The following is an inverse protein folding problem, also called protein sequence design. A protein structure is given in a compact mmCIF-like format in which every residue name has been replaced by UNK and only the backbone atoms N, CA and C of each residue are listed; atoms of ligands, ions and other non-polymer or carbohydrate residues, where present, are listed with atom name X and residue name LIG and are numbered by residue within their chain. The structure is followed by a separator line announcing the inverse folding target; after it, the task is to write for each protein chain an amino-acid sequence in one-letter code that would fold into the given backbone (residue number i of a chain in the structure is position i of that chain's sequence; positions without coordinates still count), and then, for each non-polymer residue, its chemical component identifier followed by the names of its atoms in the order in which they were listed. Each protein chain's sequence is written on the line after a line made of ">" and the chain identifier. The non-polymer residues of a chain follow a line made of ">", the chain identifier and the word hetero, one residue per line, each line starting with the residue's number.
data_IF_237524182167
#
_entry.id   IF_237524182167
#
_cell.length_a   1.000
_cell.length_b   1.000
_cell.length_c   1.000
_cell.angle_alpha   90.00
_cell.angle_beta   90.00
_cell.angle_gamma   90.00
#
_symmetry.space_group_name_H-M   'P 1'
#
loop_
_entity.id
_entity.type
_entity.pdbx_description
1 polymer ?
#
# COMPACT_ATOMS: atom_id res chain seq x y z
N UNK A 1 -16.57 -25.62 29.10
CA UNK A 1 -15.84 -24.26 29.02
C UNK A 1 -16.92 -23.33 27.94
N UNK A 2 -17.35 -22.24 28.32
CA UNK A 2 -18.28 -21.67 27.63
C UNK A 2 -17.21 -21.18 26.68
N UNK A 3 -17.87 -21.30 24.93
CA UNK A 3 -17.95 -20.80 24.13
C UNK A 3 -17.39 -18.84 24.04
N UNK A 4 -16.53 -18.43 23.05
CA UNK A 4 -16.68 -16.99 22.78
C UNK A 4 -17.75 -16.09 22.35
N UNK A 5 -17.99 -15.04 23.13
CA UNK A 5 -18.96 -14.38 22.78
C UNK A 5 -18.99 -13.29 22.09
N UNK A 6 -19.67 -13.93 20.92
CA UNK A 6 -19.89 -13.94 19.44
C UNK A 6 -21.14 -12.40 19.67
N UNK A 7 -20.73 -11.20 19.59
CA UNK A 7 -21.39 -10.30 19.59
C UNK A 7 -22.94 -10.40 18.74
N UNK A 8 -23.46 -10.02 19.13
CA UNK A 8 -25.26 -10.45 18.16
C UNK A 8 -25.24 -9.25 17.50
N UNK A 9 -24.89 -10.02 15.83
CA UNK A 9 -25.04 -9.14 14.61
C UNK A 9 -26.97 -8.83 14.29
N UNK A 10 -26.55 -7.68 14.34
CA UNK A 10 -28.04 -6.90 13.63
C UNK A 10 -28.30 -6.24 12.58
N UNK A 11 -29.45 -6.44 11.62
CA UNK A 11 -29.53 -5.69 10.05
C UNK A 11 -29.65 -4.51 10.34
N UNK A 12 -28.92 -3.48 9.38
CA UNK A 12 -29.55 -1.99 9.55
C UNK A 12 -29.29 -2.04 7.73
N UNK A 13 -30.28 -1.25 7.26
CA UNK A 13 -30.77 -0.98 6.02
C UNK A 13 -30.12 0.26 5.95
N UNK A 14 -29.71 1.19 4.78
CA UNK A 14 -28.64 2.10 4.36
C UNK A 14 -28.76 2.21 3.45
N UNK A 15 -28.92 3.81 3.17
CA UNK A 15 -28.88 4.71 1.53
C UNK A 15 -27.44 4.41 0.95
N UNK A 16 -27.53 4.01 0.10
CA UNK A 16 -25.67 4.21 -0.76
C UNK A 16 -25.86 4.54 -2.34
N UNK A 17 -24.97 5.00 -3.24
CA UNK A 17 -25.13 5.29 -4.04
C UNK A 17 -24.67 3.90 -5.02
N UNK A 18 -25.03 3.78 -6.66
CA UNK A 18 -24.52 2.83 -7.17
C UNK A 18 -22.97 2.86 -7.50
N UNK A 19 -22.54 3.89 -7.63
CA UNK A 19 -20.98 4.23 -7.13
C UNK A 19 -20.16 3.31 -6.23
N UNK A 20 -21.08 3.65 -4.99
CA UNK A 20 -20.63 2.87 -3.82
C UNK A 20 -20.62 1.66 -3.47
N UNK A 21 -21.82 1.07 -4.28
CA UNK A 21 -21.93 -0.53 -4.45
C UNK A 21 -20.65 -1.29 -5.21
N UNK A 22 -20.66 -0.38 -6.78
CA UNK A 22 -19.37 -1.00 -7.18
C UNK A 22 -17.95 -1.07 -6.71
N UNK A 23 -17.66 0.11 -5.76
CA UNK A 23 -16.99 -0.01 -4.58
C UNK A 23 -16.62 -0.92 -3.42
N UNK A 24 -17.75 -1.48 -3.25
CA UNK A 24 -18.02 -2.90 -2.22
C UNK A 24 -17.72 -3.54 -2.67
N UNK A 25 -18.21 -4.35 -4.20
CA UNK A 25 -18.10 -5.17 -4.44
C UNK A 25 -17.02 -5.58 -5.09
N UNK A 26 -16.33 -4.49 -5.56
CA UNK A 26 -14.48 -4.76 -6.15
C UNK A 26 -13.45 -5.16 -5.06
N UNK A 27 -13.77 -4.04 -3.80
CA UNK A 27 -13.13 -4.73 -2.76
C UNK A 27 -13.25 -6.43 -1.92
N UNK A 28 -14.61 -6.33 -2.25
CA UNK A 28 -15.22 -7.99 -1.90
C UNK A 28 -14.56 -8.90 -2.77
N UNK A 29 -14.69 -9.06 -3.90
CA UNK A 29 -14.07 -9.52 -4.81
C UNK A 29 -12.52 -9.85 -4.97
N UNK A 30 -11.74 -8.80 -4.90
CA UNK A 30 -10.68 -8.58 -4.64
C UNK A 30 -10.13 -9.38 -3.66
N UNK A 31 -10.73 -9.70 -2.42
CA UNK A 31 -10.23 -9.90 -0.59
C UNK A 31 -10.71 -11.32 -0.67
N UNK A 32 -11.54 -11.95 -1.26
CA UNK A 32 -12.77 -12.97 -1.19
C UNK A 32 -13.59 -13.30 -0.17
N UNK A 33 -13.77 -12.17 0.49
CA UNK A 33 -14.96 -11.64 1.51
C UNK A 33 -16.08 -10.84 1.03
N UNK A 34 -16.93 -11.72 1.75
CA UNK A 34 -18.69 -10.97 1.37
C UNK A 34 -18.34 -9.23 1.80
N UNK A 35 -19.74 -8.62 1.10
CA UNK A 35 -19.50 -7.19 1.48
C UNK A 35 -19.79 -6.60 2.68
N UNK A 36 -20.53 -7.15 3.43
CA UNK A 36 -20.56 -7.01 5.17
C UNK A 36 -19.32 -7.16 5.70
N UNK A 37 -18.41 -7.81 5.11
CA UNK A 37 -17.50 -8.28 6.00
C UNK A 37 -16.52 -6.58 5.76
N UNK A 38 -16.53 -6.36 4.96
CA UNK A 38 -15.69 -4.82 4.15
C UNK A 38 -16.47 -4.02 4.83
N UNK A 39 -17.75 -3.42 4.64
CA UNK A 39 -18.69 -2.85 5.49
C UNK A 39 -17.93 -2.50 7.02
N UNK A 40 -18.19 -4.25 7.69
CA UNK A 40 -17.53 -4.17 9.38
C UNK A 40 -16.42 -3.19 9.43
N UNK A 41 -15.14 -3.88 8.43
CA UNK A 41 -14.14 -3.52 8.87
C UNK A 41 -13.83 -1.67 8.65
N UNK A 42 -14.48 -1.31 7.69
CA UNK A 42 -14.79 0.06 7.34
C UNK A 42 -14.73 0.94 8.78
N UNK A 43 -16.21 0.15 9.45
CA UNK A 43 -16.82 0.66 10.33
C UNK A 43 -15.76 0.84 11.60
N UNK A 44 -15.36 -0.58 11.70
CA UNK A 44 -14.51 -0.34 12.81
C UNK A 44 -12.89 0.29 12.89
N UNK A 45 -12.37 0.26 11.68
CA UNK A 45 -11.49 1.64 11.30
C UNK A 45 -11.90 2.61 11.12
N UNK A 46 -13.17 2.75 11.05
CA UNK A 46 -13.58 4.37 10.80
C UNK A 46 -13.14 5.43 12.43
N UNK A 47 -12.08 5.96 12.41
CA UNK A 47 -11.58 6.97 13.34
C UNK A 47 -12.03 8.34 12.98
N UNK A 48 -13.00 8.72 13.59
CA UNK A 48 -13.22 10.37 12.82
C UNK A 48 -12.02 11.45 13.96
N UNK A 49 -11.77 11.11 14.91
CA UNK A 49 -10.90 12.23 15.43
C UNK A 49 -9.04 11.71 15.08
N UNK A 50 -9.12 10.32 14.49
CA UNK A 50 -7.83 9.92 14.15
C UNK A 50 -6.86 10.66 12.82
N UNK A 51 -7.47 11.56 12.21
CA UNK A 51 -7.53 12.16 10.72
C UNK A 51 -6.78 12.95 11.48
N UNK A 52 -6.43 13.76 12.17
CA UNK A 52 -5.42 14.66 12.83
C UNK A 52 -4.19 13.91 12.98
N UNK A 53 -3.82 12.45 12.94
CA UNK A 53 -2.41 11.54 13.84
C UNK A 53 -1.84 11.29 12.28
N UNK A 54 -2.56 11.41 11.17
CA UNK A 54 -2.06 10.76 9.77
C UNK A 54 -1.44 11.35 9.13
N UNK A 55 -1.25 12.86 9.54
CA UNK A 55 0.36 13.59 9.12
C UNK A 55 1.50 13.75 10.68
N UNK A 56 1.96 12.09 9.86
CA UNK A 56 3.56 12.05 10.42
C UNK A 56 4.85 12.36 9.74
N UNK A 57 4.58 14.10 9.64
CA UNK A 57 5.99 14.53 8.34
C UNK A 57 7.33 13.83 8.88
N UNK A 58 7.63 13.00 9.73
CA UNK A 58 8.64 12.25 10.33
C UNK A 58 8.54 11.35 8.96
N UNK A 59 7.39 10.82 9.48
CA UNK A 59 7.39 9.05 8.70
C UNK A 59 7.79 9.34 6.50
N UNK A 60 7.14 10.81 6.64
CA UNK A 60 6.98 10.97 5.43
C UNK A 60 8.61 11.71 4.74
N UNK A 61 9.04 11.96 5.58
CA UNK A 61 10.74 12.34 5.85
C UNK A 61 11.69 11.37 5.58
N UNK A 62 11.15 9.91 6.55
CA UNK A 62 11.94 8.80 6.35
C UNK A 62 11.79 8.34 4.72
N UNK A 63 10.62 8.06 4.50
CA UNK A 63 9.93 7.79 3.44
C UNK A 63 11.03 8.49 2.01
N UNK A 64 11.04 9.63 2.36
CA UNK A 64 11.67 10.42 1.65
C UNK A 64 13.37 10.63 1.22
N UNK A 65 13.93 10.27 2.47
CA UNK A 65 15.36 10.36 2.78
C UNK A 65 15.93 8.48 2.45
N UNK A 66 14.76 7.58 2.48
CA UNK A 66 15.33 6.31 1.89
C UNK A 66 15.19 5.76 0.72
N UNK A 67 14.13 6.73 -0.13
CA UNK A 67 14.28 6.86 -1.45
C UNK A 67 15.14 8.03 -2.21
N UNK A 68 15.63 8.78 -1.53
CA UNK A 68 16.95 9.81 -2.39
C UNK A 68 18.57 8.72 -2.27
N UNK A 69 18.38 7.92 -0.91
CA UNK A 69 19.73 6.86 -1.07
C UNK A 69 19.45 6.24 -2.09
N UNK A 70 18.45 5.48 -1.88
CA UNK A 70 18.10 3.83 -2.79
C UNK A 70 18.15 4.67 -4.32
N UNK A 71 17.99 5.80 -4.61
CA UNK A 71 18.51 6.38 -5.95
C UNK A 71 19.59 6.98 -6.06
N UNK A 72 20.60 7.10 -5.41
CA UNK A 72 21.88 7.67 -5.16
C UNK A 72 22.80 6.22 -5.32
N UNK A 73 22.52 5.16 -4.65
CA UNK A 73 22.77 4.04 -5.02
C UNK A 73 22.72 3.17 -6.51
N UNK A 74 21.41 3.24 -6.71
CA UNK A 74 21.40 2.92 -7.93
C UNK A 74 21.66 3.66 -9.49
N UNK A 75 21.62 4.70 -9.00
CA UNK A 75 22.82 6.02 -9.82
C UNK A 75 24.00 5.61 -9.88
N UNK A 76 24.81 5.51 -8.64
CA UNK A 76 26.28 5.24 -8.64
C UNK A 76 26.54 3.16 -9.24
N UNK A 77 25.33 2.65 -9.21
CA UNK A 77 25.49 1.09 -9.62
C UNK A 77 25.50 1.18 -11.36
N UNK A 78 24.85 1.94 -11.39
CA UNK A 78 24.64 1.99 -13.06
C UNK A 78 25.41 2.93 -14.12
N UNK A 79 26.80 3.95 -13.37
CA UNK A 79 27.80 4.48 -13.48
C UNK A 79 28.95 3.35 -14.11
N UNK A 80 29.05 2.51 -12.69
CA UNK A 80 29.73 1.15 -12.45
C UNK A 80 29.69 0.27 -13.63
N UNK A 81 28.22 -0.19 -14.29
CA UNK A 81 28.29 -0.65 -14.85
C UNK A 81 28.42 -0.24 -16.22
N UNK A 82 28.18 0.74 -16.44
CA UNK A 82 28.70 1.67 -17.65
C UNK A 82 29.64 1.42 -18.10
N UNK A 83 30.61 2.04 -17.21
CA UNK A 83 31.93 2.09 -17.05
C UNK A 83 33.00 0.50 -17.10
N UNK A 84 32.76 -0.65 -16.61
CA UNK A 84 32.89 -1.83 -16.78
C UNK A 84 32.50 -2.15 -18.57
N UNK A 85 31.21 -2.18 -18.65
CA UNK A 85 30.86 -2.15 -20.41
C UNK A 85 31.72 -1.29 -21.34
N UNK A 86 31.96 -0.04 -21.13
CA UNK A 86 32.66 1.06 -21.68
C UNK A 86 34.33 0.40 -21.80
N UNK A 87 34.69 -0.38 -20.94
CA UNK A 87 35.82 -1.12 -20.83
C UNK A 87 36.35 -2.16 -21.65
N UNK A 88 35.18 -3.04 -21.36
CA UNK A 88 35.32 -4.29 -22.17
C UNK A 88 35.30 -3.67 -23.70
N UNK A 89 33.94 -2.92 -24.28
CA UNK A 89 33.99 -2.34 -25.85
C UNK A 89 35.52 -1.99 -26.39
N UNK A 90 36.31 -1.26 -25.55
CA UNK A 90 37.36 -0.79 -26.14
C UNK A 90 38.77 -1.88 -26.20
N UNK A 91 38.39 -2.94 -25.55
CA UNK A 91 38.95 -4.55 -25.34
C UNK A 91 38.51 -5.36 -26.34
N UNK A 92 37.53 -5.18 -26.81
CA UNK A 92 36.47 -5.79 -28.16
C UNK A 92 37.16 -5.48 -28.91
N UNK A 93 37.67 -3.80 -29.88
CA UNK A 93 38.01 -3.29 -30.63
C UNK A 93 39.24 -2.92 -31.08
N UNK A 94 40.30 -3.22 -29.49
CA UNK A 94 41.79 -3.77 -30.44
C UNK A 94 41.86 -4.74 -30.23
N UNK A 95 41.38 -6.14 -30.35
CA UNK A 95 41.79 -7.22 -30.75
C UNK A 95 41.37 -7.93 -32.78
#
# INVERSE_FOLDING_TARGET
>A
MPTQNAKRLVRKQILVTEEQIGKLDRIAGERGVPVTEVVRQAIDAYDPEGVGQMDTPELMELVGRRLKEALRETRRANKRVNGVLAALDQLEGAA
#
